data_IF_799437554999
#
_entry.id   IF_799437554999
#
_cell.length_a   1.000
_cell.length_b   1.000
_cell.length_c   1.000
_cell.angle_alpha   90.00
_cell.angle_beta   90.00
_cell.angle_gamma   90.00
#
_symmetry.space_group_name_H-M   'P 1'
#
loop_
_entity.id
_entity.type
_entity.pdbx_description
1 polymer ?
#
# COMPACT_ATOMS: atom_id res chain seq x y z
N UNK A 1 -8.08 -0.12 -69.23
CA UNK A 1 -7.20 0.56 -68.29
C UNK A 1 -7.60 0.83 -66.64
N UNK A 2 -8.57 2.13 -67.42
CA UNK A 2 -8.67 2.41 -65.66
C UNK A 2 -9.54 2.06 -64.99
N UNK A 3 -10.70 0.93 -65.76
CA UNK A 3 -11.30 -0.22 -64.39
C UNK A 3 -10.25 -0.73 -63.46
N UNK A 4 -8.94 -1.23 -64.06
CA UNK A 4 -7.77 -1.94 -63.59
C UNK A 4 -7.14 -1.17 -62.46
N UNK A 5 -6.36 0.29 -62.75
CA UNK A 5 -6.08 1.10 -61.44
C UNK A 5 -7.28 0.82 -60.68
N UNK A 6 -8.23 1.08 -61.02
CA UNK A 6 -9.74 1.52 -59.55
C UNK A 6 -9.67 -0.02 -59.12
N UNK A 7 -9.72 -0.64 -59.54
CA UNK A 7 -10.29 -2.39 -58.94
C UNK A 7 -8.56 -2.45 -58.13
N UNK A 8 -7.40 -2.38 -58.11
CA UNK A 8 -6.30 -2.67 -57.57
C UNK A 8 -6.38 -1.22 -56.24
N UNK A 9 -6.87 -0.55 -56.88
CA UNK A 9 -6.46 1.19 -55.37
C UNK A 9 -7.90 0.37 -54.31
N UNK A 10 -8.81 -0.33 -54.67
CA UNK A 10 -9.84 -0.59 -53.78
C UNK A 10 -9.03 -1.83 -53.14
N UNK A 11 -8.75 -2.68 -53.78
CA UNK A 11 -7.86 -4.05 -53.52
C UNK A 11 -7.14 -3.95 -52.39
N UNK A 12 -6.23 -2.27 -52.55
CA UNK A 12 -4.99 -2.34 -52.16
C UNK A 12 -5.51 -1.64 -50.34
N UNK A 13 -6.83 -0.49 -50.49
CA UNK A 13 -7.23 -0.06 -49.12
C UNK A 13 -7.79 -0.96 -48.40
N UNK A 14 -8.68 -2.63 -49.46
CA UNK A 14 -9.24 -3.65 -48.51
C UNK A 14 -7.93 -4.23 -47.66
N UNK A 15 -7.06 -4.53 -48.21
CA UNK A 15 -5.83 -5.08 -47.48
C UNK A 15 -5.52 -4.47 -46.41
N UNK A 16 -4.97 -3.30 -46.65
CA UNK A 16 -4.99 -2.26 -45.79
C UNK A 16 -5.58 -2.25 -44.59
N UNK A 17 -7.46 -1.92 -44.12
CA UNK A 17 -7.88 -1.92 -43.38
C UNK A 17 -7.71 -3.81 -42.62
N UNK A 18 -7.88 -4.82 -43.26
CA UNK A 18 -7.77 -6.27 -42.46
C UNK A 18 -6.50 -5.78 -41.89
N UNK A 19 -4.79 -5.72 -42.25
CA UNK A 19 -3.94 -5.79 -41.65
C UNK A 19 -3.82 -4.71 -40.75
N UNK A 20 -4.57 -3.60 -40.59
CA UNK A 20 -4.88 -2.49 -39.29
C UNK A 20 -5.77 -3.45 -38.59
N UNK A 21 -6.53 -3.98 -38.46
CA UNK A 21 -7.55 -4.84 -37.56
C UNK A 21 -6.80 -5.92 -36.95
N UNK A 22 -5.78 -6.75 -37.66
CA UNK A 22 -5.18 -7.73 -37.26
C UNK A 22 -4.16 -6.90 -36.02
N UNK A 23 -3.23 -6.06 -36.50
CA UNK A 23 -2.24 -5.30 -35.79
C UNK A 23 -3.21 -4.85 -34.27
N UNK A 24 -4.41 -4.15 -34.04
CA UNK A 24 -5.28 -3.73 -33.34
C UNK A 24 -4.94 -5.61 -32.20
N UNK A 25 -5.90 -6.19 -33.05
CA UNK A 25 -6.40 -7.69 -32.50
C UNK A 25 -5.47 -8.25 -31.85
N UNK A 26 -4.10 -8.16 -32.03
CA UNK A 26 -2.95 -8.33 -31.20
C UNK A 26 -2.66 -7.92 -30.55
N UNK A 27 -2.54 -6.44 -30.64
CA UNK A 27 -2.11 -5.51 -29.41
C UNK A 27 -3.27 -6.08 -27.96
N UNK A 28 -4.12 -6.22 -28.33
CA UNK A 28 -5.44 -6.57 -27.39
C UNK A 28 -4.88 -7.62 -26.76
N UNK A 29 -5.02 -8.59 -27.47
CA UNK A 29 -4.57 -10.00 -26.76
C UNK A 29 -3.92 -10.35 -26.11
N UNK A 30 -2.57 -9.54 -26.90
CA UNK A 30 -1.05 -9.40 -25.65
C UNK A 30 -1.49 -8.50 -24.59
N UNK A 31 -2.33 -7.21 -24.02
CA UNK A 31 -2.70 -6.15 -23.38
C UNK A 31 -3.40 -7.78 -22.35
N UNK A 32 -4.89 -8.34 -22.83
CA UNK A 32 -5.40 -8.78 -22.21
C UNK A 32 -4.70 -10.13 -21.61
N UNK A 33 -3.54 -11.17 -21.75
CA UNK A 33 -2.59 -11.75 -21.47
C UNK A 33 -2.06 -11.44 -20.34
N UNK A 34 -1.60 -10.07 -20.13
CA UNK A 34 -0.56 -9.46 -19.22
C UNK A 34 -1.22 -9.14 -18.37
N UNK A 35 -2.47 -8.66 -18.13
CA UNK A 35 -3.78 -8.30 -17.41
C UNK A 35 -3.80 -9.38 -16.52
N UNK A 36 -4.15 -10.46 -16.99
CA UNK A 36 -4.68 -11.91 -16.68
C UNK A 36 -3.13 -12.59 -16.18
N UNK A 37 -1.77 -12.72 -16.37
CA UNK A 37 -0.63 -13.03 -15.54
C UNK A 37 -0.62 -12.60 -14.40
N UNK A 38 -0.73 -11.05 -14.61
CA UNK A 38 -0.64 -9.82 -13.64
C UNK A 38 -1.66 -10.40 -12.26
N UNK A 39 -2.76 -10.44 -13.00
CA UNK A 39 -3.91 -11.00 -11.78
C UNK A 39 -3.35 -12.64 -11.35
N UNK A 40 -3.13 -13.56 -11.68
CA UNK A 40 -2.58 -14.85 -11.37
C UNK A 40 -1.72 -14.57 -10.04
N UNK A 41 -0.42 -14.06 -10.25
CA UNK A 41 0.58 -13.53 -9.67
C UNK A 41 0.53 -12.78 -8.25
N UNK A 42 -0.49 -11.88 -8.57
CA UNK A 42 -1.53 -10.98 -7.18
C UNK A 42 -2.37 -12.37 -6.48
N UNK A 43 -2.78 -12.75 -7.18
CA UNK A 43 -3.27 -13.91 -5.87
C UNK A 43 -2.22 -15.27 -5.66
N UNK A 44 -1.47 -15.61 -6.51
CA UNK A 44 -0.54 -16.46 -5.70
C UNK A 44 0.25 -16.10 -4.38
N UNK A 45 0.73 -14.26 -4.39
CA UNK A 45 1.31 -13.74 -3.65
C UNK A 45 0.20 -13.71 -1.97
N UNK A 46 -0.83 -13.26 -2.72
CA UNK A 46 -2.00 -13.37 -1.66
C UNK A 46 -2.66 -14.68 -0.54
N UNK A 47 -2.11 -16.08 -1.24
CA UNK A 47 -2.30 -17.30 -0.89
C UNK A 47 -1.10 -17.51 -0.36
N UNK A 48 0.01 -16.97 -0.09
CA UNK A 48 1.33 -17.15 0.73
C UNK A 48 0.64 -15.94 2.06
N UNK A 49 0.06 -15.03 2.22
CA UNK A 49 -0.89 -14.28 3.04
C UNK A 49 -1.51 -15.27 3.69
N UNK A 50 -2.66 -15.84 3.41
CA UNK A 50 -3.62 -17.17 3.79
C UNK A 50 -2.87 -18.07 4.48
N UNK A 51 -1.60 -18.54 4.26
CA UNK A 51 -1.04 -19.36 4.57
C UNK A 51 -0.35 -19.35 6.26
N UNK A 52 -0.33 -17.92 6.41
CA UNK A 52 0.31 -17.50 7.31
C UNK A 52 -0.85 -17.13 8.67
N UNK A 53 -0.10 -17.44 10.12
CA UNK A 53 -0.82 -17.25 11.02
C UNK A 53 -0.81 -15.47 11.02
N UNK A 54 -1.86 -15.08 11.71
CA UNK A 54 -2.36 -13.74 11.83
C UNK A 54 -1.29 -13.23 12.19
N UNK A 55 -0.79 -13.42 13.85
CA UNK A 55 0.36 -12.59 14.21
C UNK A 55 1.85 -12.12 13.35
N UNK A 56 1.91 -13.25 12.18
CA UNK A 56 3.31 -13.48 11.58
C UNK A 56 2.85 -12.42 10.41
N UNK A 57 1.97 -11.67 9.74
CA UNK A 57 1.42 -11.36 8.76
C UNK A 57 2.15 -9.74 8.76
N UNK A 58 2.86 -9.31 7.94
CA UNK A 58 3.65 -8.25 8.40
C UNK A 58 4.79 -8.18 7.05
N UNK A 59 5.79 -6.88 7.43
CA UNK A 59 6.69 -6.61 6.60
C UNK A 59 8.20 -6.14 7.35
N UNK A 60 9.39 -6.80 7.17
CA UNK A 60 10.48 -6.14 7.27
C UNK A 60 10.97 -4.72 7.43
N UNK A 61 10.78 -3.93 8.53
CA UNK A 61 11.28 -2.32 8.39
C UNK A 61 12.48 -2.41 7.91
N UNK A 62 13.40 -2.59 7.46
CA UNK A 62 14.73 -2.50 6.56
C UNK A 62 14.36 -2.80 5.15
N UNK A 63 13.34 -3.61 5.15
CA UNK A 63 13.01 -3.59 3.31
C UNK A 63 12.11 -2.78 2.98
N UNK A 64 11.23 -2.35 4.04
CA UNK A 64 10.09 -1.31 3.46
C UNK A 64 11.22 -0.11 3.22
N UNK A 65 12.19 0.02 3.94
CA UNK A 65 12.42 1.68 4.19
C UNK A 65 13.59 1.54 3.04
N UNK A 66 13.85 0.44 2.26
CA UNK A 66 14.60 0.78 1.11
C UNK A 66 13.78 0.29 -0.27
N UNK A 67 12.40 -0.03 -0.12
CA UNK A 67 11.50 -0.51 -0.87
C UNK A 67 11.20 0.93 -2.25
N UNK A 68 12.06 1.97 -1.80
CA UNK A 68 12.12 3.03 -2.85
C UNK A 68 10.51 4.21 -3.34
N UNK A 69 10.37 5.23 -4.02
CA UNK A 69 9.97 6.31 -3.75
C UNK A 69 8.13 5.65 -4.29
N UNK A 70 8.85 4.98 -5.64
CA UNK A 70 7.80 4.03 -6.40
C UNK A 70 6.18 3.51 -5.50
N UNK A 71 6.64 2.81 -4.45
CA UNK A 71 6.77 1.87 -3.61
C UNK A 71 5.86 2.82 -2.23
N UNK A 72 6.34 4.02 -1.98
CA UNK A 72 6.20 4.84 -1.04
C UNK A 72 4.88 6.21 -1.38
N UNK A 73 4.59 5.91 -2.99
CA UNK A 73 4.02 6.86 -3.82
C UNK A 73 2.88 6.31 -3.84
N UNK A 74 2.85 4.75 -3.40
CA UNK A 74 1.22 3.80 -3.80
C UNK A 74 0.42 4.09 -2.84
N UNK A 75 -0.97 4.57 -3.29
CA UNK A 75 -1.71 5.03 -2.18
C UNK A 75 -2.35 3.84 -1.41
N UNK A 76 -1.51 2.40 -1.14
CA UNK A 76 -1.65 1.54 -0.16
C UNK A 76 -0.76 1.92 0.49
N UNK A 77 0.36 2.87 0.44
CA UNK A 77 0.67 3.09 1.17
C UNK A 77 0.52 4.51 1.86
N UNK A 78 -0.80 4.15 2.60
CA UNK A 78 -1.34 5.08 3.41
C UNK A 78 -1.28 5.99 4.77
N UNK A 79 -0.56 7.11 4.19
CA UNK A 79 -1.15 8.48 5.53
C UNK A 79 -2.25 8.74 5.27
N UNK A 80 -3.32 8.32 6.27
CA UNK A 80 -4.57 8.96 6.95
C UNK A 80 -4.06 10.50 7.38
N UNK A 81 -4.35 11.15 6.98
CA UNK A 81 -4.62 12.67 7.74
C UNK A 81 -5.66 13.35 8.07
N UNK A 82 -6.49 12.17 8.54
CA UNK A 82 -7.87 12.37 9.47
C UNK A 82 -8.64 11.39 10.26
N UNK A 83 -8.06 11.60 11.72
CA UNK A 83 -8.53 12.70 12.71
C UNK A 83 -7.04 13.86 12.03
N UNK A 84 -7.27 15.26 12.46
CA UNK A 84 -6.23 15.61 12.89
C UNK A 84 -6.54 16.85 13.46
N UNK A 85 -5.34 17.67 14.34
CA UNK A 85 -5.22 18.50 15.47
C UNK A 85 -4.10 19.55 15.68
N UNK A 86 -3.86 19.80 16.14
CA UNK A 86 -3.20 20.79 16.50
C UNK A 86 -2.23 20.85 18.16
N UNK A 87 -0.75 20.64 18.27
CA UNK A 87 -0.05 20.40 19.51
C UNK A 87 -0.65 21.70 20.32
N UNK A 88 -0.65 21.83 21.56
CA UNK A 88 -1.51 22.57 22.32
C UNK A 88 -0.31 23.55 22.91
N UNK A 89 1.29 23.17 23.30
CA UNK A 89 2.66 23.48 23.88
C UNK A 89 3.52 23.06 23.12
N UNK A 90 4.32 23.51 23.05
CA UNK A 90 6.16 23.11 22.58
C UNK A 90 6.26 21.74 23.05
N UNK A 91 6.93 20.69 22.58
CA UNK A 91 7.49 19.19 23.16
C UNK A 91 9.07 19.33 22.55
N UNK A 92 9.92 19.34 23.14
CA UNK A 92 11.06 19.02 23.26
C UNK A 92 11.33 17.09 22.42
N UNK A 93 12.19 16.90 21.80
CA UNK A 93 13.12 15.34 21.77
C UNK A 93 12.52 14.06 22.30
N UNK A 94 12.77 14.34 23.63
CA UNK A 94 12.47 13.50 24.79
C UNK A 94 11.34 13.56 25.66
N UNK A 95 10.51 14.42 25.42
CA UNK A 95 8.76 14.69 25.49
C UNK A 95 8.31 12.93 25.39
N UNK A 96 7.63 12.03 26.55
CA UNK A 96 6.81 11.19 26.30
C UNK A 96 5.42 11.28 26.23
N UNK A 97 4.36 12.38 26.76
CA UNK A 97 3.45 13.17 26.40
C UNK A 97 3.44 14.25 25.57
N UNK A 98 2.26 14.59 25.03
CA UNK A 98 1.77 15.78 24.14
C UNK A 98 0.55 16.09 24.88
N UNK A 99 0.26 17.20 24.31
CA UNK A 99 -1.09 17.60 24.57
C UNK A 99 -1.66 18.19 23.54
N UNK A 100 -2.28 18.00 22.68
CA UNK A 100 -3.13 18.68 21.63
C UNK A 100 -4.31 19.36 21.88
N UNK A 101 -4.75 20.28 20.70
CA UNK A 101 -6.02 21.30 21.03
C UNK A 101 -7.44 20.19 21.16
N UNK A 102 -7.77 19.08 20.51
CA UNK A 102 -8.67 18.40 21.05
C UNK A 102 -7.93 16.99 20.46
N UNK A 103 -8.59 16.02 21.03
CA UNK A 103 -8.31 14.46 21.12
C UNK A 103 -9.70 13.70 20.27
N UNK A 104 -10.95 14.66 19.93
CA UNK A 104 -11.96 13.93 19.44
C UNK A 104 -11.44 13.47 18.13
N UNK A 105 -12.23 12.37 17.70
CA UNK A 105 -12.39 11.55 16.44
C UNK A 105 -11.20 10.71 16.71
N UNK A 106 -10.17 11.08 17.37
CA UNK A 106 -8.75 9.83 17.26
C UNK A 106 -9.26 8.08 17.57
N UNK A 107 -8.99 7.32 16.94
CA UNK A 107 -9.10 6.02 17.64
C UNK A 107 -8.53 6.08 19.17
N UNK A 108 -8.75 4.86 19.63
CA UNK A 108 -9.01 4.32 20.77
C UNK A 108 -7.61 3.64 20.53
N UNK A 109 -6.13 3.67 21.53
CA UNK A 109 -4.73 3.53 21.52
C UNK A 109 -4.85 2.08 21.52
N UNK A 110 -3.70 1.42 20.88
CA UNK A 110 -2.64 1.95 20.23
C UNK A 110 -2.96 2.72 18.59
N UNK A 111 -2.40 3.87 18.26
CA UNK A 111 -2.39 3.98 16.75
C UNK A 111 -0.99 5.25 16.82
N UNK A 112 -0.62 5.38 15.47
CA UNK A 112 -0.09 6.60 14.98
C UNK A 112 0.02 7.80 14.93
N UNK A 113 0.67 8.48 15.25
CA UNK A 113 0.74 10.39 14.58
C UNK A 113 1.42 10.71 13.75
N UNK A 114 1.53 11.55 12.87
CA UNK A 114 2.87 12.54 12.23
C UNK A 114 2.58 13.53 12.86
N UNK A 115 3.56 14.40 13.09
CA UNK A 115 4.21 15.56 14.00
C UNK A 115 5.00 16.40 12.82
N UNK A 116 5.31 17.23 12.10
CA UNK A 116 5.83 17.22 10.94
C UNK A 116 6.38 16.37 10.15
N UNK A 117 7.77 15.62 10.44
CA UNK A 117 8.48 14.81 9.36
C UNK A 117 8.87 13.66 10.53
N UNK A 118 8.06 13.70 12.02
CA UNK A 118 8.03 12.63 13.13
C UNK A 118 6.85 11.52 13.05
N UNK A 119 7.16 10.65 13.03
CA UNK A 119 5.96 9.78 13.56
C UNK A 119 5.98 9.14 14.98
N UNK A 120 5.23 9.17 15.78
CA UNK A 120 5.14 9.25 17.06
C UNK A 120 4.36 7.86 17.00
N UNK A 121 3.96 6.94 18.10
CA UNK A 121 3.52 6.31 18.29
C UNK A 121 2.16 6.22 19.69
N UNK A 122 1.28 6.32 19.37
CA UNK A 122 0.89 6.72 20.26
C UNK A 122 -0.05 5.36 21.24
N UNK A 123 0.27 5.35 22.85
CA UNK A 123 0.19 4.30 24.03
C UNK A 123 -1.01 4.10 24.15
N UNK A 124 -1.15 5.38 24.82
CA UNK A 124 -2.51 5.83 25.57
C UNK A 124 -3.32 7.36 25.26
N UNK A 125 -3.96 7.15 25.23
CA UNK A 125 -5.38 8.23 25.00
C UNK A 125 -5.93 9.31 26.73
N UNK A 126 -5.76 10.01 27.03
CA UNK A 126 -6.20 11.02 28.32
C UNK A 126 -6.74 11.98 27.69
N UNK A 127 -8.50 11.87 27.39
CA UNK A 127 -8.99 13.25 26.53
C UNK A 127 -7.54 13.87 25.54
N UNK A 128 -7.53 15.31 25.70
CA UNK A 128 -6.59 15.76 24.87
C UNK A 128 -5.01 15.19 25.46
N UNK A 129 -4.74 14.64 26.21
CA UNK A 129 -3.47 14.59 26.56
C UNK A 129 -2.89 12.77 25.96
N UNK A 130 -1.85 12.99 25.05
CA UNK A 130 -1.57 11.18 24.08
C UNK A 130 0.48 10.94 25.10
N UNK A 131 -0.04 10.24 25.75
CA UNK A 131 1.34 9.07 26.11
C UNK A 131 1.75 8.29 24.50
N UNK A 132 3.32 9.03 24.43
CA UNK A 132 3.88 8.49 22.64
C UNK A 132 4.97 7.97 22.99
N UNK A 133 5.67 7.29 21.78
CA UNK A 133 7.08 6.82 21.45
C UNK A 133 7.05 7.26 21.07
N UNK A 134 8.34 8.03 20.77
CA UNK A 134 8.82 8.90 19.99
C UNK A 134 9.90 8.58 18.83
N UNK A 135 10.04 9.12 17.80
CA UNK A 135 10.84 8.58 16.63
C UNK A 135 10.37 6.87 15.98
N UNK A 136 9.34 6.67 15.81
CA UNK A 136 8.61 5.54 15.50
C UNK A 136 8.56 5.87 14.27
N UNK A 137 8.63 4.34 13.57
CA UNK A 137 9.01 3.97 12.13
C UNK A 137 10.29 4.62 10.98
N UNK A 138 10.89 4.51 12.00
CA UNK A 138 12.26 5.14 11.30
C UNK A 138 12.16 6.46 11.63
N UNK A 139 11.61 6.96 12.21
CA UNK A 139 12.10 8.90 11.94
C UNK A 139 13.07 8.97 12.97
N UNK A 140 13.05 10.14 13.33
CA UNK A 140 13.68 10.85 14.26
C UNK A 140 13.08 11.68 14.86
N UNK A 141 13.14 11.52 16.89
CA UNK A 141 12.51 12.29 17.55
C UNK A 141 13.07 13.95 17.14
N UNK A 142 12.36 14.99 17.18
CA UNK A 142 12.84 16.16 17.04
C UNK A 142 11.60 16.88 17.85
N UNK A 143 12.13 18.13 17.85
CA UNK A 143 11.15 19.28 19.11
C UNK A 143 10.44 19.68 18.23
N UNK A 144 9.43 20.21 18.18
CA UNK A 144 7.81 20.16 18.01
C UNK A 144 7.19 22.51 18.83
N UNK A 145 7.29 23.17 17.90
CA UNK A 145 6.08 23.62 18.58
C UNK A 145 4.99 23.74 18.75
N UNK A 146 4.38 24.66 19.43
CA UNK A 146 3.10 24.87 19.66
C UNK A 146 2.58 25.04 18.67
N UNK A 147 1.06 24.87 18.14
CA UNK A 147 0.67 25.08 17.10
C UNK A 147 0.52 23.97 15.58
N UNK A 148 1.74 22.86 15.51
CA UNK A 148 2.34 22.26 14.73
C UNK A 148 1.10 21.29 14.61
N UNK A 149 0.77 21.11 13.16
CA UNK A 149 -0.09 19.95 12.87
C UNK A 149 0.10 18.52 13.80
N UNK A 150 -1.18 17.80 14.02
CA UNK A 150 -0.85 16.48 14.59
C UNK A 150 -1.83 15.98 13.78
N UNK A 151 -1.88 15.00 12.60
CA UNK A 151 -2.37 14.12 11.89
C UNK A 151 -1.95 12.92 12.01
N UNK A 152 -3.50 11.54 12.20
CA UNK A 152 -3.55 10.57 12.65
C UNK A 152 -2.77 9.95 11.21
N UNK A 153 -1.67 9.11 11.26
CA UNK A 153 -0.63 8.55 10.52
C UNK A 153 -1.17 7.12 10.23
N UNK A 154 -1.65 6.14 9.37
CA UNK A 154 -2.01 4.95 9.02
C UNK A 154 -1.01 4.82 8.30
N UNK A 155 -0.26 3.47 8.61
CA UNK A 155 0.78 3.29 7.75
C UNK A 155 0.93 1.78 8.01
N UNK A 156 1.59 0.67 7.18
CA UNK A 156 2.22 -0.34 6.61
C UNK A 156 2.63 -1.19 7.66
N UNK A 157 2.39 -2.20 8.12
CA UNK A 157 2.42 -2.70 9.00
C UNK A 157 3.48 -3.13 9.26
N UNK A 158 4.59 -3.34 10.10
CA UNK A 158 5.70 -4.12 9.76
C UNK A 158 5.97 -5.09 11.37
N UNK A 159 6.29 -5.81 11.11
CA UNK A 159 6.37 -7.24 12.31
C UNK A 159 7.98 -6.81 12.44
N UNK A 160 8.13 -6.50 13.86
CA UNK A 160 9.71 -6.44 14.31
C UNK A 160 9.71 -7.82 14.64
N UNK A 161 10.67 -8.11 13.94
CA UNK A 161 10.93 -9.53 14.50
C UNK A 161 12.41 -9.61 15.16
N UNK A 162 12.27 -9.38 16.75
CA UNK A 162 13.01 -9.73 17.56
C UNK A 162 13.36 -11.15 16.98
N UNK A 163 15.07 -11.01 17.12
CA UNK A 163 15.92 -11.88 17.01
C UNK A 163 15.51 -13.32 16.43
N UNK A 164 14.43 -13.13 15.80
CA UNK A 164 13.27 -14.64 14.95
C UNK A 164 13.41 -14.50 13.81
N UNK A 165 13.67 -15.62 12.62
CA UNK A 165 13.00 -15.54 11.42
C UNK A 165 11.83 -15.12 11.20
N UNK A 166 11.57 -13.66 10.93
CA UNK A 166 10.18 -13.41 10.29
C UNK A 166 10.13 -14.16 8.90
N UNK A 167 9.19 -14.94 8.39
CA UNK A 167 8.49 -15.56 7.26
C UNK A 167 8.26 -14.25 6.91
N UNK A 168 9.08 -13.14 6.63
CA UNK A 168 8.44 -12.21 5.96
C UNK A 168 8.48 -11.96 4.27
N UNK A 169 7.23 -11.86 3.80
CA UNK A 169 7.60 -11.33 2.04
C UNK A 169 8.07 -10.21 1.69
N UNK A 170 8.83 -9.97 1.01
CA UNK A 170 9.97 -8.93 0.75
C UNK A 170 8.73 -7.78 0.15
N UNK A 171 8.76 -6.33 0.72
CA UNK A 171 7.98 -5.67 -0.10
C UNK A 171 7.38 -5.26 -1.25
N UNK A 172 8.91 -5.22 -2.06
CA UNK A 172 8.93 -5.14 -3.06
C UNK A 172 9.89 -6.53 -4.11
N UNK A 173 9.44 -7.34 -5.07
CA UNK A 173 10.10 -8.11 -5.76
C UNK A 173 10.05 -8.28 -6.91
N UNK A 174 10.54 -9.31 -7.93
CA UNK A 174 10.20 -9.01 -9.30
C UNK A 174 9.94 -10.44 -9.31
N UNK A 175 9.44 -11.01 -10.36
CA UNK A 175 8.60 -12.16 -10.68
C UNK A 175 8.27 -12.59 -12.05
N UNK A 176 8.78 -13.60 -12.77
CA UNK A 176 8.29 -13.64 -14.06
C UNK A 176 7.24 -14.54 -14.54
N UNK A 177 6.16 -13.77 -15.18
CA UNK A 177 4.76 -14.54 -15.52
C UNK A 177 4.55 -15.68 -16.16
N UNK A 178 4.00 -16.63 -16.44
CA UNK A 178 3.74 -17.68 -17.45
C UNK A 178 3.70 -16.98 -18.55
N UNK A 179 3.87 -15.53 -18.79
CA UNK A 179 3.60 -14.86 -20.52
C UNK A 179 5.08 -14.71 -20.47
N UNK A 180 6.21 -15.22 -19.41
CA UNK A 180 7.43 -14.91 -19.70
C UNK A 180 7.99 -13.60 -19.40
N UNK A 181 7.03 -12.50 -19.09
CA UNK A 181 7.40 -10.93 -18.62
C UNK A 181 7.96 -11.26 -17.31
N UNK A 182 8.78 -10.10 -17.24
CA UNK A 182 8.84 -9.82 -15.75
C UNK A 182 8.32 -8.38 -14.89
N UNK A 183 7.68 -9.00 -13.97
CA UNK A 183 6.55 -7.98 -13.35
C UNK A 183 7.62 -7.75 -12.03
N UNK A 184 6.79 -6.06 -11.48
CA UNK A 184 7.46 -6.19 -10.02
C UNK A 184 6.19 -6.34 -9.18
N UNK A 185 6.25 -7.09 -7.99
CA UNK A 185 5.27 -7.08 -6.98
C UNK A 185 5.30 -6.32 -6.03
N UNK A 186 4.56 -5.57 -5.80
CA UNK A 186 4.61 -4.43 -4.59
C UNK A 186 3.45 -5.05 -3.49
N UNK A 187 4.28 -5.08 -1.76
CA UNK A 187 3.34 -5.80 -1.22
C UNK A 187 3.21 -4.85 0.31
N UNK A 188 1.66 -4.67 0.39
CA UNK A 188 1.60 -3.48 1.79
C UNK A 188 0.83 -4.63 2.45
N UNK A 189 1.21 -4.09 3.89
CA UNK A 189 0.48 -4.67 5.25
C UNK A 189 0.07 -3.51 5.96
N UNK A 190 -1.14 -2.86 6.02
CA UNK A 190 -1.45 -1.85 6.85
C UNK A 190 -3.09 -2.08 7.55
N UNK A 191 -2.64 -1.61 8.48
CA UNK A 191 -3.89 -1.56 9.42
C UNK A 191 -4.99 -1.19 8.96
N UNK A 192 -6.24 -1.79 9.44
CA UNK A 192 -7.58 -1.34 8.99
C UNK A 192 -8.48 -1.78 10.20
N UNK A 193 -9.03 -0.42 10.58
CA UNK A 193 -10.20 -0.91 11.74
C UNK A 193 -10.96 -1.07 11.19
N UNK A 194 -12.11 -2.40 12.22
CA UNK A 194 -13.15 -2.70 11.19
C UNK A 194 -13.74 -2.08 12.39
N UNK A 195 -15.17 -1.01 11.91
CA UNK A 195 -16.14 -0.80 12.88
C UNK A 195 -17.20 -1.70 12.83
N UNK A 196 -17.40 -2.18 14.05
CA UNK A 196 -19.23 -2.41 13.92
C UNK A 196 -20.50 -1.84 13.59
N UNK A 197 -21.35 -2.00 13.08
CA UNK A 197 -22.35 -1.29 12.53
C UNK A 197 -23.02 -0.35 13.62
N UNK A 198 -22.57 -0.65 15.45
CA UNK A 198 -23.13 0.37 16.21
C UNK A 198 -22.22 1.40 16.89
N UNK A 199 -20.84 1.30 15.95
CA UNK A 199 -20.41 2.27 16.22
C UNK A 199 -18.59 2.28 17.37
N UNK A 200 -19.21 1.13 17.49
CA UNK A 200 -18.09 0.87 18.63
C UNK A 200 -16.48 0.32 18.29
N UNK A 201 -16.12 0.63 18.92
CA UNK A 201 -14.47 0.52 18.49
C UNK A 201 -13.96 -1.20 18.26
N UNK A 202 -14.16 -1.38 16.73
CA UNK A 202 -14.25 -2.67 16.55
C UNK A 202 -12.33 -3.03 16.13
N UNK A 203 -12.01 -4.55 16.54
CA UNK A 203 -10.76 -5.32 16.15
C UNK A 203 -10.25 -4.65 15.20
N UNK A 204 -8.96 -4.79 15.54
CA UNK A 204 -8.09 -4.10 14.22
C UNK A 204 -7.29 -5.51 13.28
N UNK A 205 -8.24 -5.12 11.98
CA UNK A 205 -7.95 -6.42 10.88
C UNK A 205 -6.09 -6.21 10.61
N UNK A 206 -5.46 -6.48 9.64
CA UNK A 206 -4.83 -6.71 8.84
C UNK A 206 -4.62 -6.34 7.24
N UNK A 207 -4.72 -5.12 6.84
CA UNK A 207 -5.38 -5.51 5.29
C UNK A 207 -4.09 -5.69 4.29
N UNK A 208 -4.16 -6.59 3.70
CA UNK A 208 -2.87 -6.68 2.50
C UNK A 208 -3.14 -6.61 0.99
N UNK A 209 -2.40 -5.39 0.85
CA UNK A 209 -2.62 -5.14 -0.72
C UNK A 209 -0.87 -5.52 -1.47
N UNK A 210 -1.76 -6.36 -2.47
CA UNK A 210 -0.59 -6.97 -3.66
C UNK A 210 -1.23 -5.71 -4.66
N UNK A 211 0.15 -5.23 -5.11
CA UNK A 211 0.03 -4.75 -6.49
C UNK A 211 0.98 -5.49 -7.58
N UNK A 212 0.56 -5.60 -8.81
CA UNK A 212 1.60 -6.02 -9.75
C UNK A 212 1.97 -4.89 -10.96
N UNK A 213 2.87 -4.51 -11.41
CA UNK A 213 3.29 -3.60 -11.97
C UNK A 213 4.32 -3.80 -13.39
N UNK A 214 4.15 -3.29 -14.38
CA UNK A 214 5.50 -3.44 -14.96
C UNK A 214 6.77 -3.06 -14.69
N UNK A 215 7.43 -4.15 -15.17
CA UNK A 215 9.07 -3.70 -14.28
C UNK A 215 9.85 -2.91 -15.40
N UNK A 216 9.17 -2.72 -16.47
CA UNK A 216 9.80 -1.58 -17.44
C UNK A 216 9.16 -0.56 -16.77
N UNK A 217 8.15 -0.04 -16.98
CA UNK A 217 7.29 1.17 -16.39
C UNK A 217 6.82 1.10 -15.30
N UNK A 218 7.28 1.05 -14.14
CA UNK A 218 6.79 0.50 -12.52
C UNK A 218 5.56 1.79 -12.27
N UNK A 219 5.61 2.51 -12.48
CA UNK A 219 4.27 3.07 -12.73
C UNK A 219 3.13 3.09 -12.96
N UNK A 220 2.72 1.64 -13.85
CA UNK A 220 1.80 1.30 -14.46
C UNK A 220 1.08 0.37 -13.85
N UNK A 221 0.54 -0.10 -13.28
CA UNK A 221 -0.39 -1.35 -12.22
C UNK A 221 -1.29 -1.67 -13.54
N UNK A 222 -0.98 -3.21 -13.42
CA UNK A 222 -1.53 -4.10 -14.06
C UNK A 222 -2.97 -5.04 -13.36
N UNK A 223 -2.34 -4.61 -12.16
CA UNK A 223 -3.44 -5.81 -11.01
C UNK A 223 -3.07 -5.21 -10.17
N UNK A 224 -4.40 -5.56 -8.79
CA UNK A 224 -4.48 -4.65 -7.89
C UNK A 224 -5.43 -5.57 -6.78
N UNK A 225 -4.83 -6.11 -5.74
CA UNK A 225 -5.90 -7.77 -4.70
C UNK A 225 -5.92 -7.21 -3.74
N UNK A 226 -6.36 -7.06 -2.86
CA UNK A 226 -6.61 -6.51 -1.15
C UNK A 226 -7.61 -7.80 -0.75
N UNK A 227 -6.77 -8.01 0.55
CA UNK A 227 -7.43 -8.79 1.59
C UNK A 227 -7.76 -8.53 3.01
N UNK A 228 -8.42 -8.57 3.88
CA UNK A 228 -8.71 -8.30 5.27
C UNK A 228 -8.10 -9.81 5.93
N UNK A 229 -7.26 -9.26 6.68
CA UNK A 229 -7.31 -10.45 8.02
C UNK A 229 -7.45 -10.28 9.10
N UNK A 230 -8.39 -10.92 10.22
CA UNK A 230 -8.56 -10.63 11.29
C UNK A 230 -8.08 -11.91 12.66
N UNK A 231 -7.66 -11.42 13.45
CA UNK A 231 -7.03 -12.43 14.45
C UNK A 231 -8.12 -13.45 14.91
N UNK A 232 -9.34 -13.37 14.97
CA UNK A 232 -10.23 -14.64 15.01
C UNK A 232 -10.62 -15.27 13.65
N UNK A 233 -10.32 -15.23 12.36
CA UNK A 233 -10.12 -15.84 11.37
C UNK A 233 -8.94 -17.04 10.98
N UNK A 234 -7.90 -16.07 11.95
CA UNK A 234 -6.64 -16.64 11.57
C UNK A 234 -6.54 -18.15 11.81
N UNK A 235 -6.21 -19.25 11.09
CA UNK A 235 -5.80 -20.21 11.97
C UNK A 235 -4.52 -20.62 12.41
#
# INVERSE_FOLDING_TARGET
MIELLIAMSILSIGILAVFALFQTGMVTIRRATTISTAAALADSEMEKFRALKYVVIGLDDSEVAAAGAIYLADTAYKTETTPSTTLSSTIDAAATTLTVASGTGFPSAPFRIKLGDEVLYVTEVNGAVFTVTRGADLTVAASHSGGAAVAQKQRVHIVSCGSGTCTTTDPVKMATGADGQSYRVDTYVSWQLITNSGGVAGRNAKLVTVVVRSSASPTTVYARVSSSFDEATGL
#
